data_IF_341717265866
#
_entry.id   IF_341717265866
#
_cell.length_a   1.000
_cell.length_b   1.000
_cell.length_c   1.000
_cell.angle_alpha   90.00
_cell.angle_beta   90.00
_cell.angle_gamma   90.00
#
_symmetry.space_group_name_H-M   'P 1'
#
loop_
_entity.id
_entity.type
_entity.pdbx_description
1 polymer ?
#
# COMPACT_ATOMS: atom_id res chain seq x y z
N UNK A 1 19.25 1.65 -44.50
CA UNK A 1 19.58 0.68 -43.15
C UNK A 1 19.38 2.28 -42.16
N UNK A 2 18.79 1.48 -40.85
CA UNK A 2 18.30 2.65 -39.90
C UNK A 2 19.57 2.79 -39.04
N UNK A 3 19.07 3.69 -38.05
CA UNK A 3 19.18 3.82 -36.79
C UNK A 3 18.53 5.31 -36.36
N UNK A 4 17.35 4.71 -35.85
CA UNK A 4 16.34 6.32 -35.30
C UNK A 4 16.91 5.50 -33.51
N UNK A 5 17.63 6.83 -33.02
CA UNK A 5 17.91 6.90 -31.88
C UNK A 5 17.06 7.45 -30.82
N UNK A 6 16.14 6.86 -30.18
CA UNK A 6 15.01 7.48 -29.47
C UNK A 6 15.53 8.01 -28.20
N UNK A 7 15.22 9.23 -28.30
CA UNK A 7 15.21 10.47 -27.18
C UNK A 7 14.52 10.17 -26.32
N UNK A 8 13.93 9.47 -25.30
CA UNK A 8 12.61 9.80 -24.73
C UNK A 8 12.46 8.34 -23.40
N UNK A 9 13.93 8.14 -22.89
CA UNK A 9 13.65 7.30 -21.68
C UNK A 9 13.49 8.19 -20.61
N UNK A 10 13.12 7.86 -19.11
CA UNK A 10 12.77 7.98 -17.74
C UNK A 10 11.58 9.26 -17.80
N UNK A 11 10.39 8.16 -18.17
CA UNK A 11 9.07 8.81 -16.90
C UNK A 11 10.00 9.12 -15.70
N UNK A 12 9.96 9.68 -14.93
CA UNK A 12 9.97 10.58 -14.09
C UNK A 12 9.85 9.02 -12.78
N UNK A 13 11.18 8.61 -12.05
CA UNK A 13 10.70 8.13 -10.99
C UNK A 13 10.47 9.16 -9.70
N UNK A 14 9.40 8.98 -9.43
CA UNK A 14 8.60 9.68 -8.34
C UNK A 14 9.47 9.38 -7.66
N UNK A 15 9.86 10.47 -6.74
CA UNK A 15 10.61 10.46 -5.49
C UNK A 15 9.68 10.65 -4.49
N UNK A 16 8.97 9.17 -4.34
CA UNK A 16 8.31 9.20 -3.01
C UNK A 16 9.09 8.28 -1.67
N UNK A 17 9.09 9.44 -0.55
CA UNK A 17 9.90 8.96 0.75
C UNK A 17 9.71 7.29 0.46
N UNK A 18 10.23 6.84 0.94
CA UNK A 18 10.22 5.08 1.15
C UNK A 18 9.73 5.06 2.48
N UNK A 19 8.02 4.93 2.90
CA UNK A 19 7.97 4.88 3.90
C UNK A 19 7.53 3.52 4.62
N UNK A 20 7.93 3.48 5.88
CA UNK A 20 8.10 2.18 6.19
C UNK A 20 7.20 2.17 7.81
N UNK A 21 6.44 1.05 7.92
CA UNK A 21 5.65 0.78 9.07
C UNK A 21 6.25 1.11 10.65
N UNK A 22 5.60 1.56 11.25
CA UNK A 22 5.93 1.76 12.61
C UNK A 22 5.56 0.15 13.29
N UNK A 23 6.50 -0.47 14.27
CA UNK A 23 6.02 -2.01 14.60
C UNK A 23 4.64 -1.73 15.12
N UNK A 24 3.75 -1.19 15.61
CA UNK A 24 2.24 -1.35 16.23
C UNK A 24 1.76 -1.67 14.57
N UNK A 25 1.72 -0.43 13.37
CA UNK A 25 1.08 -0.89 12.58
C UNK A 25 2.18 -2.01 11.82
N UNK A 26 2.80 -2.22 11.60
CA UNK A 26 3.20 -3.81 11.01
C UNK A 26 2.47 -4.57 12.07
N UNK A 27 2.42 -4.98 13.25
CA UNK A 27 1.72 -6.16 13.39
C UNK A 27 0.72 -5.79 13.11
N UNK A 28 -1.08 -4.62 13.39
CA UNK A 28 -2.15 -4.94 13.22
C UNK A 28 -1.81 -4.85 11.68
N UNK A 29 -1.16 -4.76 10.64
CA UNK A 29 -1.37 -5.04 9.34
C UNK A 29 -1.16 -6.41 8.96
N UNK A 30 -0.09 -6.93 9.81
CA UNK A 30 0.28 -8.50 9.75
C UNK A 30 -0.76 -9.20 10.26
N UNK A 31 -1.49 -8.82 11.30
CA UNK A 31 -2.90 -9.10 11.72
C UNK A 31 -3.94 -9.36 10.47
N UNK A 32 -3.98 -8.12 9.93
CA UNK A 32 -5.13 -8.23 8.81
C UNK A 32 -4.82 -9.14 7.80
N UNK A 33 -3.32 -9.06 7.19
CA UNK A 33 -3.27 -9.94 6.13
C UNK A 33 -3.02 -11.65 6.32
N UNK A 34 -2.71 -12.23 7.56
CA UNK A 34 -2.38 -13.61 8.29
C UNK A 34 -3.83 -14.01 8.25
N UNK A 35 -4.91 -13.11 8.59
CA UNK A 35 -6.14 -13.21 8.92
C UNK A 35 -7.12 -14.77 8.36
N UNK A 36 -7.89 -14.89 9.00
CA UNK A 36 -8.74 -16.26 8.30
C UNK A 36 -9.66 -16.05 7.04
N UNK A 37 -10.17 -14.53 6.74
CA UNK A 37 -11.17 -14.03 5.92
C UNK A 37 -10.44 -13.05 4.97
N UNK A 38 -9.58 -13.63 4.22
CA UNK A 38 -8.75 -13.01 3.38
C UNK A 38 -9.83 -12.03 1.93
N UNK A 39 -10.89 -13.15 1.84
CA UNK A 39 -11.96 -12.77 1.07
C UNK A 39 -12.97 -11.35 0.45
N UNK A 40 -12.92 -11.23 2.38
CA UNK A 40 -13.86 -9.87 2.63
C UNK A 40 -13.53 -9.18 3.58
N UNK A 41 -13.68 -8.01 4.18
CA UNK A 41 -13.32 -6.69 4.77
C UNK A 41 -14.38 -6.58 5.74
N UNK A 42 -14.28 -6.65 7.00
CA UNK A 42 -14.96 -6.09 8.06
C UNK A 42 -15.15 -4.55 8.05
N UNK A 43 -15.78 -4.18 8.53
CA UNK A 43 -16.12 -2.60 9.21
C UNK A 43 -14.62 -2.03 9.65
N UNK A 44 -13.87 -3.28 10.87
CA UNK A 44 -13.34 -2.48 11.54
C UNK A 44 -11.70 -2.31 10.82
N UNK A 45 -11.72 -3.44 9.73
CA UNK A 45 -10.22 -3.82 8.86
C UNK A 45 -10.78 -2.61 7.95
N UNK A 46 -11.41 -2.30 7.25
CA UNK A 46 -11.79 -1.03 6.43
C UNK A 46 -11.57 -0.11 6.74
N UNK A 47 -11.87 0.51 8.02
CA UNK A 47 -11.45 1.49 9.30
C UNK A 47 -9.93 1.57 8.98
N UNK A 48 -9.38 0.40 9.76
CA UNK A 48 -7.33 0.45 9.46
C UNK A 48 -6.91 0.24 8.30
N UNK A 49 -7.70 0.37 6.77
CA UNK A 49 -6.78 0.52 5.45
C UNK A 49 -6.90 1.72 5.39
N UNK A 50 -8.38 2.57 5.62
CA UNK A 50 -8.49 4.01 5.44
C UNK A 50 -7.35 4.89 6.11
N UNK A 51 -7.24 4.28 7.35
CA UNK A 51 -6.33 5.16 8.69
C UNK A 51 -4.92 5.20 8.51
N UNK A 52 -4.42 3.99 7.93
CA UNK A 52 -2.92 3.47 7.37
C UNK A 52 -2.75 4.15 6.29
N UNK A 53 -4.08 3.91 5.14
CA UNK A 53 -3.26 4.51 3.80
C UNK A 53 -3.32 6.46 4.40
N UNK A 54 -3.96 6.68 4.74
CA UNK A 54 -3.97 8.26 5.36
C UNK A 54 -2.44 8.75 5.88
N UNK A 55 -2.10 7.86 6.83
CA UNK A 55 -1.17 8.26 7.09
C UNK A 55 0.25 7.67 6.44
N UNK A 56 0.11 6.98 5.94
CA UNK A 56 1.42 6.81 5.18
C UNK A 56 1.73 7.39 3.69
N UNK A 57 0.21 7.50 2.91
CA UNK A 57 0.35 8.10 1.86
C UNK A 57 0.39 9.80 1.80
N UNK A 58 -0.02 10.12 2.98
CA UNK A 58 0.16 11.71 3.44
C UNK A 58 -0.96 12.79 2.78
N UNK A 59 -2.18 11.77 2.83
CA UNK A 59 -3.18 12.66 2.19
C UNK A 59 -4.78 12.32 3.56
N UNK A 60 -5.59 13.54 3.06
CA UNK A 60 -6.48 13.55 4.13
C UNK A 60 -7.23 12.47 4.09
N UNK A 61 -7.22 11.97 5.93
CA UNK A 61 -8.59 10.77 5.84
C UNK A 61 -9.37 11.25 4.99
N UNK A 62 -10.14 10.36 4.31
CA UNK A 62 -10.93 9.78 3.46
C UNK A 62 -11.54 8.75 3.38
N UNK A 63 -12.94 8.48 3.70
CA UNK A 63 -13.76 7.04 3.66
C UNK A 63 -14.12 6.40 1.88
N UNK A 64 -13.66 5.81 1.29
CA UNK A 64 -14.43 5.81 -0.04
C UNK A 64 -16.05 5.12 -0.03
N UNK A 65 -16.90 4.62 -0.76
CA UNK A 65 -17.83 4.17 -0.89
C UNK A 65 -17.54 2.87 -0.28
N UNK A 66 -18.15 1.76 0.20
CA UNK A 66 -18.05 0.37 -0.35
C UNK A 66 -18.14 -0.20 -1.44
N UNK A 67 -19.50 0.14 -1.97
CA UNK A 67 -20.23 0.15 -3.52
C UNK A 67 -19.00 0.00 -4.27
N UNK A 68 -18.06 0.46 -4.56
CA UNK A 68 -16.56 0.09 -5.29
C UNK A 68 -15.61 -0.03 -4.39
N UNK A 69 -15.09 -1.75 -4.29
CA UNK A 69 -13.82 -2.25 -3.76
C UNK A 69 -12.78 -1.52 -4.23
N UNK A 70 -12.93 -1.07 -5.83
CA UNK A 70 -11.11 -0.54 -6.75
C UNK A 70 -10.60 -0.15 -5.81
N UNK A 71 -11.06 1.45 -4.97
CA UNK A 71 -10.11 1.83 -4.41
C UNK A 71 -9.60 1.31 -3.27
N UNK A 72 -10.09 0.43 -2.02
CA UNK A 72 -9.73 0.19 -0.98
C UNK A 72 -8.81 -0.94 -1.47
N UNK A 73 -8.97 -1.67 -2.61
CA UNK A 73 -8.28 -2.91 -3.12
C UNK A 73 -7.08 -2.61 -3.48
N UNK A 74 -7.03 -0.74 -4.17
CA UNK A 74 -5.73 -0.59 -4.61
C UNK A 74 -4.66 -0.17 -3.13
N UNK A 75 -5.34 0.56 -2.21
CA UNK A 75 -4.88 1.39 -0.74
C UNK A 75 -4.34 -0.27 -0.19
N UNK A 76 -4.93 -1.38 -0.21
CA UNK A 76 -4.09 -2.38 0.04
C UNK A 76 -3.08 -2.71 -0.60
N UNK A 77 -2.78 -2.77 -1.53
CA UNK A 77 -2.23 -3.38 -2.54
C UNK A 77 -0.60 -2.00 -2.26
N UNK A 78 -1.20 -0.85 -2.19
CA UNK A 78 0.01 0.03 -1.77
C UNK A 78 0.66 -0.14 -0.29
N UNK A 79 -0.21 -0.46 0.85
CA UNK A 79 0.13 -0.89 1.91
C UNK A 79 0.97 -2.15 1.95
N UNK A 80 0.30 -3.19 1.37
CA UNK A 80 1.16 -4.24 1.32
C UNK A 80 2.57 -4.08 0.86
N UNK A 81 2.71 -3.06 -0.13
CA UNK A 81 4.40 -3.00 -0.62
C UNK A 81 5.03 -2.27 0.86
N UNK A 82 4.35 -1.43 1.69
CA UNK A 82 5.02 -1.17 2.62
C UNK A 82 5.05 -1.89 3.48
N UNK A 83 4.23 -3.21 4.06
CA UNK A 83 4.70 -4.33 4.80
C UNK A 83 5.81 -5.22 4.48
N UNK A 84 5.44 -5.48 2.80
CA UNK A 84 6.68 -6.36 2.11
C UNK A 84 8.31 -5.94 2.35
N UNK A 85 8.57 -4.48 2.50
CA UNK A 85 9.65 -4.19 2.64
C UNK A 85 9.94 -4.27 4.34
N UNK A 86 9.30 -4.08 4.98
CA UNK A 86 9.70 -4.77 7.01
C UNK A 86 9.89 -6.19 6.68
N UNK A 87 9.49 -6.80 6.08
CA UNK A 87 9.20 -8.71 6.30
C UNK A 87 11.00 -9.17 5.40
N UNK A 88 11.29 -7.83 4.29
CA UNK A 88 12.54 -8.12 4.21
C UNK A 88 13.52 -7.66 5.07
N UNK A 89 13.58 -6.71 5.80
CA UNK A 89 14.39 -6.29 6.89
C UNK A 89 15.03 -6.65 7.83
N UNK A 90 13.32 -7.84 8.37
CA UNK A 90 14.04 -8.60 9.55
C UNK A 90 14.44 -10.61 9.24
N UNK A 91 14.74 -10.70 7.67
CA UNK A 91 14.98 -11.91 7.53
C UNK A 91 16.78 -11.85 7.30
N UNK A 92 17.57 -11.95 8.15
CA UNK A 92 18.68 -12.41 8.74
C UNK A 92 19.12 -13.48 9.78
#
# INVERSE_FOLDING_TARGET
MQMQQQAGIFKQLNNQEVKNFNHYDYKDWSEFRLGENRNTITPKEFQLVCDLHAKYYDHNFYKPCTCSPKTINKWIKDLNTIWDRGVLASGN
#
